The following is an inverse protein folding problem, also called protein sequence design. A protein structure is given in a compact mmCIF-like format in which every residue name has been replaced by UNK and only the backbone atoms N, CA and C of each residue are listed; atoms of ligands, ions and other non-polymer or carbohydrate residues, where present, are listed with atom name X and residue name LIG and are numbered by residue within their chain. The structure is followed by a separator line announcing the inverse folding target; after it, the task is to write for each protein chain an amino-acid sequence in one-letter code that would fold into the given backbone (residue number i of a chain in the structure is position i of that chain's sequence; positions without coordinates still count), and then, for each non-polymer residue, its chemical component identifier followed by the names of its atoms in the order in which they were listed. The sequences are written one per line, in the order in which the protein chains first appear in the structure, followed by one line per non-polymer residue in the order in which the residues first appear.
data_IF_970011618150
#
_entry.id   IF_970011618150
#
_cell.length_a   1.000
_cell.length_b   1.000
_cell.length_c   1.000
_cell.angle_alpha   90.00
_cell.angle_beta   90.00
_cell.angle_gamma   90.00
#
_symmetry.space_group_name_H-M   'P 1'
#
loop_
_entity.id
_entity.type
_entity.pdbx_description
1 polymer ?
#
# COMPACT_ATOMS: atom_id res chain seq x y z
N UNK A 1 12.07 0.50 -2.46
CA UNK A 1 11.03 -0.19 -3.44
C UNK A 1 9.85 0.95 -3.31
N UNK A 2 9.52 0.26 -4.71
CA UNK A 2 8.42 1.09 -5.21
C UNK A 2 6.95 0.38 -5.61
N UNK A 3 6.00 1.30 -5.01
CA UNK A 3 4.63 1.04 -4.83
C UNK A 3 3.74 2.34 -5.87
N UNK A 4 2.27 1.64 -6.15
CA UNK A 4 1.44 2.14 -7.17
C UNK A 4 1.40 3.48 -6.60
N UNK A 5 1.09 3.57 -5.10
CA UNK A 5 0.67 4.59 -4.55
C UNK A 5 0.82 4.20 -3.35
N UNK A 6 1.33 6.10 -2.62
CA UNK A 6 1.31 6.07 -1.24
C UNK A 6 0.40 6.98 -0.84
N UNK A 7 -0.60 7.11 0.71
CA UNK A 7 -1.10 7.68 0.96
C UNK A 7 -0.69 8.17 2.01
N UNK A 8 -0.85 9.96 2.14
CA UNK A 8 -0.23 10.41 3.21
C UNK A 8 -1.31 11.62 3.50
N UNK A 9 -1.06 12.10 4.84
CA UNK A 9 -2.22 12.96 5.55
C UNK A 9 -2.17 14.48 4.68
N UNK A 10 -1.19 14.46 4.07
CA UNK A 10 -0.94 15.52 2.87
C UNK A 10 -1.74 15.05 1.61
N UNK A 11 -1.24 16.49 0.52
CA UNK A 11 -1.39 16.43 -1.00
C UNK A 11 -0.94 14.89 -1.47
N UNK A 12 -1.80 14.06 -3.10
CA UNK A 12 -0.70 13.11 -3.53
C UNK A 12 0.43 13.31 -3.81
N UNK A 13 1.67 12.80 -3.71
CA UNK A 13 3.09 12.64 -4.06
C UNK A 13 3.66 11.58 -5.29
N UNK A 14 4.16 11.90 -6.04
CA UNK A 14 5.43 11.38 -6.71
C UNK A 14 6.52 11.03 -5.77
N UNK A 15 6.52 9.28 -5.59
CA UNK A 15 7.43 9.12 -4.45
C UNK A 15 8.71 7.93 -4.68
N UNK A 16 9.67 8.76 -3.93
CA UNK A 16 10.56 7.68 -3.42
C UNK A 16 10.62 7.60 -1.55
N UNK A 17 10.14 6.11 -1.08
CA UNK A 17 10.16 6.12 0.09
C UNK A 17 11.60 6.22 0.65
N UNK A 18 11.79 6.86 1.85
CA UNK A 18 13.24 7.15 2.71
C UNK A 18 12.58 7.15 4.07
N UNK A 19 13.33 6.59 4.72
CA UNK A 19 13.89 6.42 6.49
C UNK A 19 14.17 7.75 6.67
N UNK A 20 13.58 8.61 7.63
CA UNK A 20 14.38 10.28 7.88
C UNK A 20 13.98 9.91 9.32
N UNK A 21 15.02 10.00 10.35
CA UNK A 21 14.89 10.06 11.78
C UNK A 21 14.11 9.13 12.13
N UNK A 22 13.97 7.75 11.90
CA UNK A 22 13.47 6.65 12.02
C UNK A 22 11.97 6.60 11.67
N UNK A 23 11.40 7.69 10.81
CA UNK A 23 10.31 7.71 10.38
C UNK A 23 10.00 7.41 8.76
N UNK A 24 9.00 6.52 8.18
CA UNK A 24 9.12 6.66 6.50
C UNK A 24 8.40 7.42 6.13
N UNK A 25 8.84 8.24 5.23
CA UNK A 25 8.24 8.99 4.86
C UNK A 25 8.40 8.89 3.56
N UNK A 26 7.45 9.63 2.73
CA UNK A 26 7.43 10.38 1.21
C UNK A 26 8.37 11.86 0.89
N UNK A 27 9.53 11.96 -0.45
CA UNK A 27 9.94 12.83 -0.31
C UNK A 27 9.24 13.64 -1.56
N UNK A 28 8.67 14.90 -1.60
CA UNK A 28 8.63 15.66 -2.57
C UNK A 28 9.00 17.20 -2.29
N UNK A 29 9.42 17.77 -3.26
CA UNK A 29 9.85 19.37 -3.28
C UNK A 29 10.88 19.58 -2.22
N UNK A 30 11.73 18.56 -2.13
CA UNK A 30 12.94 18.60 -0.84
C UNK A 30 12.14 18.45 0.16
N UNK A 31 10.70 18.12 0.27
CA UNK A 31 10.39 17.63 1.81
C UNK A 31 9.64 16.71 2.06
N UNK A 32 9.37 16.11 3.23
CA UNK A 32 9.15 14.78 3.55
C UNK A 32 8.33 14.44 4.30
N UNK A 33 6.97 13.41 3.70
CA UNK A 33 5.74 13.36 4.01
C UNK A 33 5.37 11.91 4.92
N UNK A 34 4.80 11.66 6.24
CA UNK A 34 4.86 10.52 6.75
C UNK A 34 3.48 9.53 6.04
N UNK A 35 3.97 8.29 5.68
CA UNK A 35 2.96 7.65 4.85
C UNK A 35 2.30 6.59 5.75
N UNK A 36 1.01 7.27 5.29
CA UNK A 36 -0.27 6.12 6.11
C UNK A 36 -0.29 5.31 5.82
N UNK A 37 -0.66 4.52 4.48
CA UNK A 37 -0.78 3.09 3.87
C UNK A 37 -0.04 3.18 2.77
N UNK A 38 -0.12 2.03 2.05
CA UNK A 38 0.54 2.08 0.37
C UNK A 38 -0.88 1.15 -0.62
N UNK A 39 -0.66 1.39 -1.46
CA UNK A 39 -1.82 0.99 -2.30
C UNK A 39 -1.12 0.06 -3.51
N UNK A 40 -1.12 -1.03 -3.92
CA UNK A 40 -0.43 -1.80 -4.72
C UNK A 40 -1.71 -2.37 -5.97
N UNK A 41 -1.65 -1.99 -7.21
CA UNK A 41 -2.99 -2.40 -8.24
C UNK A 41 -2.33 -3.65 -8.98
N UNK A 42 -2.89 -4.96 -8.48
CA UNK A 42 -2.46 -5.73 -9.41
C UNK A 42 -3.26 -6.47 -10.31
N UNK A 43 -2.69 -6.46 -11.63
CA UNK A 43 -3.66 -7.01 -12.25
C UNK A 43 -3.66 -8.78 -12.39
N UNK A 44 -5.11 -9.03 -13.38
CA UNK A 44 -5.03 -10.14 -12.74
C UNK A 44 -4.01 -11.31 -13.48
N UNK A 45 -3.83 -11.22 -15.32
CA UNK A 45 -2.52 -12.15 -15.57
C UNK A 45 -1.35 -12.35 -14.68
N UNK A 46 -0.61 -11.11 -14.74
CA UNK A 46 0.52 -10.90 -14.10
C UNK A 46 0.47 -11.30 -12.55
N UNK A 47 -0.20 -11.43 -11.61
CA UNK A 47 -0.10 -11.11 -10.45
C UNK A 47 -0.68 -12.64 -10.11
N UNK A 48 -1.49 -13.12 -10.85
CA UNK A 48 -2.30 -14.44 -10.31
C UNK A 48 -3.20 -14.81 -10.16
N UNK A 49 -4.51 -13.50 -10.35
CA UNK A 49 -5.74 -13.89 -9.49
C UNK A 49 -6.54 -15.24 -9.93
N UNK A 50 -6.74 -15.41 -8.85
CA UNK A 50 -7.47 -16.93 -9.01
C UNK A 50 -9.02 -16.67 -10.08
N UNK A 51 -9.56 -15.61 -9.79
CA UNK A 51 -10.25 -15.25 -11.01
C UNK A 51 -10.45 -15.29 -12.59
N UNK A 52 -8.81 -15.46 -12.50
CA UNK A 52 -8.61 -15.19 -13.95
C UNK A 52 -7.56 -16.07 -14.01
N UNK A 53 -6.24 -16.22 -13.17
CA UNK A 53 -5.72 -18.37 -13.86
C UNK A 53 -5.60 -19.05 -12.64
N UNK A 54 -6.04 -19.62 -13.46
CA UNK A 54 -6.21 -21.17 -12.66
C UNK A 54 -4.37 -21.68 -11.73
N UNK A 55 -4.81 -21.93 -10.12
CA UNK A 55 -3.80 -22.61 -9.56
C UNK A 55 -3.51 -23.09 -9.92
N UNK A 56 -1.90 -23.86 -9.79
CA UNK A 56 -1.20 -24.69 -10.51
C UNK A 56 -0.58 -24.88 -11.98
N UNK A 57 -1.15 -23.46 -12.63
CA UNK A 57 -1.05 -23.17 -14.13
C UNK A 57 -0.08 -22.22 -14.08
N UNK A 58 0.97 -21.78 -13.18
CA UNK A 58 1.49 -20.27 -13.20
C UNK A 58 2.63 -20.84 -14.53
N UNK A 59 2.58 -19.85 -15.41
CA UNK A 59 3.83 -19.72 -16.06
C UNK A 59 5.27 -19.33 -14.83
N UNK A 60 6.04 -18.99 -15.40
CA UNK A 60 7.79 -18.64 -15.05
C UNK A 60 7.62 -16.88 -14.34
N UNK A 61 6.61 -16.69 -15.10
CA UNK A 61 6.80 -14.80 -15.01
C UNK A 61 5.64 -14.77 -13.75
N UNK A 62 4.96 -15.39 -13.88
CA UNK A 62 3.54 -15.12 -12.40
C UNK A 62 4.15 -15.82 -11.34
N UNK A 63 5.11 -16.89 -11.23
CA UNK A 63 5.91 -17.49 -10.08
C UNK A 63 6.72 -16.53 -9.29
N UNK A 64 7.73 -15.78 -10.43
CA UNK A 64 8.50 -14.49 -10.32
C UNK A 64 7.64 -13.58 -9.49
N UNK A 65 6.49 -13.18 -9.98
CA UNK A 65 5.57 -12.10 -9.66
C UNK A 65 5.38 -12.15 -8.19
N UNK A 66 4.97 -13.61 -7.83
CA UNK A 66 4.39 -13.80 -6.65
C UNK A 66 5.09 -13.93 -5.66
N UNK A 67 6.72 -14.21 -5.89
CA UNK A 67 7.97 -14.13 -5.22
C UNK A 67 8.02 -12.42 -4.97
N UNK A 68 8.87 -11.64 -5.94
CA UNK A 68 8.72 -10.02 -5.81
C UNK A 68 7.16 -9.94 -4.90
N UNK A 69 6.14 -10.06 -4.82
CA UNK A 69 4.80 -9.61 -4.35
C UNK A 69 4.89 -10.34 -2.71
N UNK A 70 5.43 -11.12 -2.43
CA UNK A 70 5.64 -11.87 -0.63
C UNK A 70 6.93 -10.96 -0.40
N UNK A 71 8.08 -10.44 -1.16
CA UNK A 71 9.02 -9.68 -0.34
C UNK A 71 8.22 -7.86 -0.41
N UNK A 72 7.76 -7.66 -1.35
CA UNK A 72 6.92 -6.07 -0.89
C UNK A 72 6.03 -6.45 0.31
N UNK A 73 4.85 -7.71 0.86
CA UNK A 73 4.52 -7.58 1.57
C UNK A 73 5.35 -7.80 3.11
N UNK A 74 6.63 -8.39 3.18
CA UNK A 74 7.65 -8.36 3.95
C UNK A 74 7.81 -7.64 4.39
N UNK A 75 8.28 -6.40 3.71
CA UNK A 75 9.12 -5.07 3.71
C UNK A 75 7.86 -4.65 4.30
N UNK A 76 6.58 -4.25 4.31
CA UNK A 76 5.61 -3.89 4.64
C UNK A 76 5.37 -4.17 5.92
N UNK A 77 5.16 -5.52 6.54
CA UNK A 77 4.59 -5.77 7.73
C UNK A 77 6.48 -5.61 8.69
N UNK A 78 7.85 -5.85 7.99
CA UNK A 78 8.73 -5.37 8.82
C UNK A 78 8.91 -3.69 9.56
N UNK A 79 8.10 -3.43 8.58
CA UNK A 79 8.30 -1.41 8.51
C UNK A 79 6.78 -1.13 9.16
N UNK A 80 6.08 -1.62 9.34
CA UNK A 80 4.59 -1.88 10.20
C UNK A 80 3.77 -0.64 9.71
N UNK A 81 3.70 -0.75 7.77
CA UNK A 81 3.45 0.39 7.35
C UNK A 81 2.29 -0.59 6.51
N UNK A 82 0.78 -0.51 6.31
CA UNK A 82 -0.21 -0.36 5.93
C UNK A 82 -0.40 -1.11 4.95
N UNK A 83 -0.46 -2.25 3.65
CA UNK A 83 -0.85 -1.98 2.24
C UNK A 83 -2.01 -2.88 1.76
N UNK A 84 -2.47 -1.96 0.72
CA UNK A 84 -3.54 -2.66 0.62
C UNK A 84 -3.49 -2.54 -0.87
N UNK A 85 -3.97 -4.04 -1.04
CA UNK A 85 -3.54 -4.75 -2.41
C UNK A 85 -5.14 -4.98 -2.99
N UNK A 86 -5.16 -4.17 -4.44
CA UNK A 86 -6.21 -4.28 -4.89
C UNK A 86 -6.19 -5.09 -6.32
N UNK A 87 -6.79 -5.75 -6.60
CA UNK A 87 -6.95 -6.56 -7.76
C UNK A 87 -7.32 -5.44 -9.35
N UNK A 88 -6.57 -5.42 -10.20
CA UNK A 88 -7.26 -4.28 -11.73
C UNK A 88 -9.01 -5.28 -11.91
N UNK A 89 -9.07 -6.50 -11.50
CA UNK A 89 -10.73 -6.99 -12.02
C UNK A 89 -11.85 -6.42 -11.08
N UNK A 90 -11.69 -5.70 -9.53
CA UNK A 90 -12.48 -5.81 -8.95
C UNK A 90 -12.67 -3.94 -9.09
N UNK A 91 -11.47 -3.26 -9.49
CA UNK A 91 -11.61 -1.85 -9.86
C UNK A 91 -12.81 -1.64 -11.16
N UNK A 92 -12.53 -2.42 -11.99
CA UNK A 92 -13.43 -2.90 -13.22
C UNK A 92 -14.89 -2.90 -12.98
N UNK A 93 -14.43 -4.10 -12.33
CA UNK A 93 -16.04 -5.00 -11.91
C UNK A 93 -17.01 -5.26 -10.32
N UNK A 94 -15.80 -4.14 -9.22
CA UNK A 94 -16.46 -3.93 -8.40
C UNK A 94 -16.22 -2.87 -7.91
N UNK A 95 -16.32 -1.41 -8.25
CA UNK A 95 -15.72 -0.45 -7.89
C UNK A 95 -16.26 0.20 -6.53
N UNK A 96 -17.03 -0.09 -5.69
CA UNK A 96 -17.76 0.29 -4.65
C UNK A 96 -17.28 -0.34 -3.51
N UNK A 97 -16.77 -2.02 -3.82
CA UNK A 97 -15.81 -2.58 -3.11
C UNK A 97 -14.67 -2.28 -2.98
N UNK A 98 -13.77 -1.95 -3.83
CA UNK A 98 -12.52 -0.86 -3.69
C UNK A 98 -12.54 0.45 -3.31
N UNK A 99 -13.72 1.42 -3.59
CA UNK A 99 -13.81 2.49 -2.79
C UNK A 99 -13.88 2.43 -1.20
N UNK A 100 -14.80 1.08 -0.33
CA UNK A 100 -14.80 0.55 0.45
C UNK A 100 -13.62 0.64 1.72
N UNK A 101 -12.78 -0.20 0.78
CA UNK A 101 -11.26 -0.83 0.89
C UNK A 101 -10.90 0.22 1.55
N UNK A 102 -10.18 1.41 0.57
CA UNK A 102 -9.46 2.54 0.40
C UNK A 102 -10.42 3.39 1.85
N UNK A 103 -11.35 3.24 1.73
CA UNK A 103 -11.85 4.32 3.05
C UNK A 103 -11.96 3.83 4.27
N UNK A 104 -11.86 2.71 4.34
CA UNK A 104 -11.00 1.86 5.93
C UNK A 104 -9.85 1.84 5.92
N UNK A 105 -9.09 1.97 5.16
CA UNK A 105 -7.50 2.31 5.34
C UNK A 105 -7.57 3.61 5.63
N UNK A 106 -8.15 4.56 4.96
CA UNK A 106 -7.54 6.38 5.50
C UNK A 106 -8.40 5.89 6.90
N UNK A 107 -9.32 5.92 7.46
CA UNK A 107 -10.30 5.59 8.57
C UNK A 107 -8.85 5.40 9.61
N UNK A 108 -8.14 4.14 9.38
CA UNK A 108 -6.89 3.18 10.17
C UNK A 108 -6.05 4.59 10.13
N UNK A 109 -5.49 4.95 9.41
CA UNK A 109 -4.69 5.86 9.54
C UNK A 109 -4.99 7.09 10.00
N UNK A 110 -6.07 7.56 9.71
CA UNK A 110 -6.56 8.91 10.68
C UNK A 110 -6.67 8.38 12.27
N UNK A 111 -7.19 7.48 12.67
CA UNK A 111 -6.87 7.21 14.03
C UNK A 111 -5.60 6.63 14.68
N UNK A 112 -4.82 6.13 13.87
CA UNK A 112 -3.49 6.34 14.43
C UNK A 112 -2.33 7.81 14.86
N UNK A 113 -3.17 8.50 13.67
CA UNK A 113 -2.50 9.89 13.80
C UNK A 113 -2.97 10.50 15.23
N UNK A 114 -4.09 10.58 15.18
CA UNK A 114 -4.76 10.94 16.82
C UNK A 114 -4.35 10.60 17.66
N UNK A 115 -3.91 8.98 18.42
CA UNK A 115 -3.44 8.50 18.97
C UNK A 115 -2.53 9.09 18.97
N UNK A 116 -1.00 9.39 17.84
CA UNK A 116 0.18 9.74 18.20
C UNK A 116 0.12 10.92 18.80
N UNK A 117 -0.39 11.83 17.88
CA UNK A 117 -1.08 13.48 18.85
C UNK A 117 -1.06 13.42 20.46
N UNK A 118 -1.98 12.74 20.88
CA UNK A 118 -2.43 12.05 21.91
C UNK A 118 -1.40 11.97 22.91
N UNK A 119 -0.56 11.08 22.67
CA UNK A 119 0.78 10.61 23.43
C UNK A 119 1.80 11.82 22.87
N UNK A 120 1.51 12.41 22.61
CA UNK A 120 2.47 13.76 22.27
C UNK A 120 2.39 15.08 22.91
N UNK A 121 1.04 15.33 23.85
CA UNK A 121 0.73 16.12 24.59
C UNK A 121 1.19 16.02 25.83
N UNK A 122 1.36 17.12 26.62
CA UNK A 122 1.73 17.21 28.10
C UNK A 122 0.61 16.98 28.50
N UNK A 123 0.44 15.91 29.32
CA UNK A 123 -1.07 15.46 30.27
C UNK A 123 -0.86 16.14 31.40
#
# INVERSE_FOLDING_TARGET
RYYDFAITAYPEVDYEMEIKDGIKCVKQEGQYFPVSFLIEVDGGYFHSDPRVVKEGKLNPMQKHNKFVDSLKDKWCGMHCIPLLRIWEYDIRNNPDYVLEQINNYIDIGYKKKKKEEWRKKPH
#
